data_IF_857475852874
#
_entry.id   IF_857475852874
#
_cell.length_a   1.000
_cell.length_b   1.000
_cell.length_c   1.000
_cell.angle_alpha   90.00
_cell.angle_beta   90.00
_cell.angle_gamma   90.00
#
_symmetry.space_group_name_H-M   'P 1'
#
loop_
_entity.id
_entity.type
_entity.pdbx_description
1 polymer ?
#
# COMPACT_ATOMS: atom_id res chain seq x y z
N UNK A 1 -60.98 -28.12 -27.16
CA UNK A 1 -59.89 -28.65 -26.72
C UNK A 1 -58.67 -27.43 -27.37
N UNK A 2 -58.26 -26.48 -26.67
CA UNK A 2 -57.27 -26.28 -25.43
C UNK A 2 -58.41 -24.94 -24.53
N UNK A 3 -58.15 -24.81 -23.28
CA UNK A 3 -57.76 -24.21 -22.29
C UNK A 3 -56.33 -23.53 -22.44
N UNK A 4 -56.91 -22.23 -22.05
CA UNK A 4 -56.37 -21.22 -20.82
C UNK A 4 -55.06 -20.77 -20.51
N UNK A 5 -54.18 -19.82 -20.52
CA UNK A 5 -53.51 -19.00 -19.68
C UNK A 5 -52.89 -17.51 -20.08
N UNK A 6 -53.21 -16.33 -19.10
CA UNK A 6 -52.65 -15.52 -19.17
C UNK A 6 -51.04 -15.09 -18.60
N UNK A 7 -50.50 -13.84 -19.64
CA UNK A 7 -49.25 -13.85 -18.95
C UNK A 7 -48.96 -12.05 -18.85
N UNK A 8 -49.79 -11.79 -18.29
CA UNK A 8 -49.13 -10.65 -17.44
C UNK A 8 -48.12 -9.98 -17.87
N UNK A 9 -47.89 -8.99 -17.40
CA UNK A 9 -46.79 -7.64 -18.44
C UNK A 9 -45.57 -7.15 -17.17
N UNK A 10 -44.83 -7.27 -17.30
CA UNK A 10 -43.79 -6.89 -16.36
C UNK A 10 -43.52 -5.86 -16.11
N UNK A 11 -43.57 -4.95 -14.66
CA UNK A 11 -43.30 -3.87 -14.08
C UNK A 11 -42.08 -3.27 -14.17
N UNK A 12 -41.96 -1.82 -14.70
CA UNK A 12 -41.04 -0.83 -14.61
C UNK A 12 -39.92 -1.12 -12.96
N UNK A 13 -38.86 -0.93 -12.91
CA UNK A 13 -38.00 -0.74 -12.28
C UNK A 13 -36.83 -0.13 -12.19
N UNK A 14 -36.61 1.09 -11.67
CA UNK A 14 -35.12 1.93 -11.82
C UNK A 14 -34.37 1.17 -11.71
N UNK A 15 -33.43 0.92 -12.05
CA UNK A 15 -31.81 0.67 -12.32
C UNK A 15 -31.25 1.88 -11.53
N UNK A 16 -30.51 2.25 -10.25
CA UNK A 16 -30.21 2.73 -9.27
C UNK A 16 -28.46 1.85 -9.45
N UNK A 17 -28.09 1.77 -10.62
CA UNK A 17 -26.49 1.48 -10.46
C UNK A 17 -25.69 2.72 -9.48
N UNK A 18 -25.20 2.11 -8.28
CA UNK A 18 -24.73 2.69 -7.42
C UNK A 18 -23.24 1.97 -7.60
N UNK A 19 -22.28 2.96 -7.42
CA UNK A 19 -20.95 1.95 -7.90
C UNK A 19 -20.22 1.14 -6.52
N UNK A 20 -20.97 -0.06 -6.03
CA UNK A 20 -19.75 -0.81 -4.76
C UNK A 20 -18.83 -1.22 -5.19
N UNK A 21 -17.66 -0.38 -4.28
CA UNK A 21 -16.32 -0.16 -4.16
C UNK A 21 -16.62 -1.88 -3.41
N UNK A 22 -16.18 -2.77 -4.28
CA UNK A 22 -15.95 -3.88 -4.02
C UNK A 22 -14.06 -4.11 -4.23
N UNK A 23 -13.76 -4.51 -3.40
CA UNK A 23 -12.03 -4.80 -3.24
C UNK A 23 -11.86 -5.63 -4.15
N UNK A 24 -10.52 -5.78 -5.01
CA UNK A 24 -10.21 -6.38 -5.39
C UNK A 24 -9.21 -7.31 -4.61
N UNK A 25 -9.99 -8.33 -4.23
CA UNK A 25 -9.03 -9.52 -3.17
C UNK A 25 -8.94 -10.32 -4.41
N UNK A 26 -7.55 -10.05 -4.74
CA UNK A 26 -7.39 -10.83 -6.18
C UNK A 26 -6.34 -11.96 -5.68
N UNK A 27 -6.84 -13.05 -5.28
CA UNK A 27 -6.76 -14.79 -5.15
C UNK A 27 -5.10 -14.53 -4.61
N UNK A 28 -4.43 -14.05 -3.84
CA UNK A 28 -2.94 -14.22 -2.93
C UNK A 28 -2.63 -15.33 -2.94
N UNK A 29 -2.67 -16.82 -3.39
CA UNK A 29 -2.02 -17.72 -3.31
C UNK A 29 -0.80 -18.43 -3.77
N UNK A 30 0.15 -17.65 -4.51
CA UNK A 30 1.84 -17.91 -4.62
C UNK A 30 2.35 -16.72 -4.44
N UNK A 31 3.08 -16.83 -3.52
CA UNK A 31 4.38 -15.67 -2.99
C UNK A 31 4.19 -14.47 -2.63
N UNK A 32 3.29 -14.06 -2.10
CA UNK A 32 3.28 -12.76 -0.88
C UNK A 32 5.04 -12.33 -0.39
N UNK A 33 5.38 -10.78 -0.75
CA UNK A 33 6.16 -10.78 -0.08
C UNK A 33 8.06 -11.26 -0.47
N UNK A 34 8.26 -11.53 -1.75
CA UNK A 34 9.34 -12.11 -2.75
C UNK A 34 10.29 -11.20 -2.78
N UNK A 35 10.03 -9.95 -2.19
CA UNK A 35 11.18 -8.89 -2.08
C UNK A 35 11.77 -8.39 -0.88
N UNK A 36 11.65 -9.05 0.23
CA UNK A 36 12.08 -9.07 1.58
C UNK A 36 13.49 -8.83 1.58
N UNK A 37 14.42 -9.48 0.82
CA UNK A 37 15.61 -9.76 0.76
C UNK A 37 16.04 -8.61 0.50
N UNK A 38 15.43 -7.70 0.00
CA UNK A 38 16.27 -6.12 -0.31
C UNK A 38 16.30 -5.51 0.52
N UNK A 39 15.44 -5.65 1.73
CA UNK A 39 15.40 -4.70 3.06
C UNK A 39 16.96 -4.68 3.43
N UNK A 40 17.82 -6.07 3.73
CA UNK A 40 19.16 -6.05 4.00
C UNK A 40 20.22 -5.27 3.17
N UNK A 41 19.66 -4.91 1.95
CA UNK A 41 20.70 -4.75 0.97
C UNK A 41 20.31 -3.18 0.87
N UNK A 42 19.43 -2.27 1.29
CA UNK A 42 18.52 -0.66 1.60
C UNK A 42 19.40 -0.77 3.03
N UNK A 43 19.47 -1.35 3.99
CA UNK A 43 19.82 -1.06 5.90
C UNK A 43 21.21 -0.78 5.42
N UNK A 44 22.04 -1.21 4.42
CA UNK A 44 23.50 -1.10 4.48
C UNK A 44 23.78 0.56 3.56
N UNK A 45 22.60 1.35 2.91
CA UNK A 45 22.95 2.25 1.67
C UNK A 45 22.01 3.46 2.28
N UNK A 46 22.44 3.64 3.15
CA UNK A 46 21.84 5.28 3.71
C UNK A 46 21.30 6.37 2.81
N UNK A 47 22.00 6.24 1.89
CA UNK A 47 21.69 7.77 0.80
C UNK A 47 20.53 6.98 -0.26
N UNK A 48 20.20 5.76 -0.22
CA UNK A 48 19.37 5.03 -0.98
C UNK A 48 17.49 5.68 -0.33
N UNK A 49 16.68 6.24 -1.21
CA UNK A 49 15.71 6.85 -1.07
C UNK A 49 15.07 5.44 -0.30
N UNK A 50 15.06 4.43 -0.54
CA UNK A 50 14.14 3.16 0.10
C UNK A 50 14.50 3.10 1.80
N UNK A 51 15.90 3.56 1.71
CA UNK A 51 16.22 3.33 3.20
C UNK A 51 15.97 4.87 3.92
N UNK A 52 16.02 6.17 3.21
CA UNK A 52 15.58 6.99 3.85
C UNK A 52 13.85 6.96 3.70
N UNK A 53 12.98 6.38 3.31
CA UNK A 53 11.88 6.04 3.50
C UNK A 53 11.59 5.24 5.04
N UNK A 54 12.29 4.38 5.10
CA UNK A 54 11.82 3.53 5.82
C UNK A 54 12.26 4.51 6.87
N UNK A 55 13.71 4.29 7.48
CA UNK A 55 14.36 5.49 8.66
C UNK A 55 12.99 6.61 8.76
N UNK A 56 12.94 7.55 8.19
CA UNK A 56 11.57 8.36 8.34
C UNK A 56 10.78 8.10 8.47
N UNK A 57 10.24 6.71 8.59
CA UNK A 57 8.94 6.17 9.20
C UNK A 57 9.25 5.73 10.66
N UNK A 58 10.22 5.04 10.52
CA UNK A 58 10.86 4.64 11.95
C UNK A 58 10.78 5.84 13.05
N UNK A 59 11.53 6.85 12.71
CA UNK A 59 11.88 7.89 13.32
C UNK A 59 10.66 8.34 14.08
N UNK A 60 9.13 8.66 12.89
CA UNK A 60 8.26 9.27 12.82
C UNK A 60 7.20 8.55 14.07
N UNK A 61 7.46 7.18 13.54
CA UNK A 61 6.44 5.85 14.57
C UNK A 61 7.02 6.44 16.48
N UNK A 62 8.20 6.23 16.47
CA UNK A 62 9.18 6.71 17.25
C UNK A 62 8.60 7.77 18.38
N UNK A 63 8.28 8.80 17.84
CA UNK A 63 7.73 9.75 18.20
C UNK A 63 6.30 10.72 18.36
N UNK A 64 5.26 9.83 17.44
CA UNK A 64 4.22 9.55 17.06
C UNK A 64 3.11 8.58 16.90
N UNK A 65 2.02 7.84 17.55
CA UNK A 65 0.85 7.38 17.68
C UNK A 65 0.56 7.32 16.46
N UNK A 66 0.62 7.86 15.41
CA UNK A 66 -0.19 8.28 13.74
C UNK A 66 1.05 8.83 13.46
N UNK A 67 1.21 8.34 12.03
CA UNK A 67 1.96 8.47 10.99
C UNK A 67 0.96 8.71 9.75
N UNK A 68 1.17 9.81 8.82
CA UNK A 68 0.52 9.65 7.41
C UNK A 68 1.67 9.66 6.25
N UNK A 69 0.93 9.58 5.27
CA UNK A 69 2.17 9.89 3.75
C UNK A 69 2.31 10.90 4.05
N UNK A 70 1.90 12.33 4.25
CA UNK A 70 2.05 13.74 3.77
C UNK A 70 3.35 13.90 5.22
N UNK A 71 3.31 13.47 6.02
CA UNK A 71 3.90 13.43 7.21
C UNK A 71 5.63 12.77 6.91
N UNK A 72 5.15 11.71 6.10
CA UNK A 72 6.69 11.19 5.97
C UNK A 72 7.27 11.41 5.08
N UNK A 73 6.55 11.97 3.99
CA UNK A 73 7.13 12.48 2.54
C UNK A 73 7.86 14.18 2.92
N UNK A 74 7.03 14.60 3.76
CA UNK A 74 7.52 16.13 4.34
C UNK A 74 8.70 16.04 5.58
N UNK A 75 9.34 14.73 6.24
CA UNK A 75 10.23 14.44 6.79
C UNK A 75 11.21 14.11 5.91
N UNK A 76 10.98 13.74 5.00
CA UNK A 76 12.27 13.01 3.64
C UNK A 76 12.68 14.10 3.18
N UNK A 77 11.55 14.76 2.54
CA UNK A 77 11.95 16.46 2.00
C UNK A 77 12.54 17.43 2.95
N UNK A 78 12.48 17.25 4.17
CA UNK A 78 13.36 18.20 4.97
C UNK A 78 14.77 17.82 5.45
N UNK A 79 14.67 16.40 5.42
CA UNK A 79 16.35 15.37 6.06
C UNK A 79 16.77 14.66 5.08
N UNK A 80 16.42 14.83 3.71
CA UNK A 80 17.11 14.47 2.89
C UNK A 80 16.85 15.02 1.49
N UNK A 81 17.63 14.91 0.89
CA UNK A 81 17.25 15.17 -0.61
C UNK A 81 16.53 14.72 -1.78
N UNK A 82 15.70 15.33 -2.13
CA UNK A 82 14.41 15.15 -2.85
C UNK A 82 13.64 15.69 -3.17
N UNK A 83 13.12 15.85 -4.19
CA UNK A 83 11.32 16.53 -4.59
C UNK A 83 10.49 15.75 -3.64
N UNK A 84 9.15 16.54 -3.37
CA UNK A 84 8.18 15.63 -2.84
C UNK A 84 7.69 14.52 -3.88
N UNK A 85 7.57 15.01 -5.07
CA UNK A 85 7.42 13.89 -6.22
C UNK A 85 8.07 12.88 -6.69
N UNK A 86 9.41 13.00 -6.29
CA UNK A 86 10.14 11.92 -6.35
C UNK A 86 9.92 10.67 -5.08
N UNK A 87 10.19 11.19 -4.02
CA UNK A 87 9.68 10.94 -2.60
C UNK A 87 8.20 9.96 -2.81
N UNK A 88 7.12 10.58 -3.30
CA UNK A 88 6.20 9.80 -3.78
C UNK A 88 6.02 8.69 -5.10
N UNK A 89 6.98 8.52 -5.56
CA UNK A 89 7.04 7.94 -6.95
C UNK A 89 8.02 6.62 -6.17
N UNK A 90 8.83 7.13 -5.20
CA UNK A 90 9.90 5.92 -4.18
C UNK A 90 8.56 5.06 -3.69
N UNK A 91 8.05 5.82 -2.88
CA UNK A 91 6.95 5.40 -1.87
C UNK A 91 6.25 4.08 -2.76
N UNK A 92 5.47 4.67 -3.32
CA UNK A 92 4.65 4.23 -4.59
C UNK A 92 5.23 2.34 -4.78
N UNK A 93 6.81 2.53 -5.24
CA UNK A 93 7.01 1.42 -5.18
C UNK A 93 7.61 0.25 -4.30
N UNK A 94 7.16 0.83 -3.31
CA UNK A 94 7.07 0.25 -2.11
C UNK A 94 5.80 -0.22 -1.66
N UNK A 95 4.73 -0.22 -2.36
CA UNK A 95 3.45 -0.41 -1.93
C UNK A 95 2.83 -2.21 -2.65
N UNK A 96 3.90 -2.81 -3.16
CA UNK A 96 3.40 -3.69 -3.92
C UNK A 96 4.95 -5.01 -4.00
N UNK A 97 4.69 -5.51 -4.48
CA UNK A 97 5.58 -6.74 -4.71
C UNK A 97 5.57 -7.34 -6.20
N UNK A 98 5.30 -6.60 -6.82
CA UNK A 98 4.43 -7.01 -8.48
C UNK A 98 5.70 -6.19 -9.47
N UNK A 99 5.87 -6.65 -10.54
CA UNK A 99 7.25 -6.33 -11.66
C UNK A 99 7.91 -5.70 -10.74
N UNK A 100 8.23 -4.30 -11.52
CA UNK A 100 9.12 -3.44 -11.14
C UNK A 100 9.36 -2.80 -9.89
N UNK A 101 8.42 -3.35 -9.08
CA UNK A 101 8.21 -2.31 -7.58
C UNK A 101 9.21 -2.99 -6.59
N UNK A 102 9.46 -2.12 -5.66
CA UNK A 102 10.72 -2.39 -4.47
C UNK A 102 10.30 -3.21 -3.61
N UNK A 103 9.17 -3.40 -3.67
CA UNK A 103 8.59 -4.43 -2.23
C UNK A 103 7.84 -4.16 -1.47
N UNK A 104 6.83 -5.05 -1.15
CA UNK A 104 5.65 -4.75 -0.33
C UNK A 104 6.44 -3.90 0.84
N UNK A 105 6.30 -3.25 1.23
CA UNK A 105 6.77 -2.77 2.63
C UNK A 105 5.62 -1.67 3.21
N UNK A 106 5.06 -0.81 2.29
CA UNK A 106 4.25 0.12 3.09
C UNK A 106 2.70 -0.18 2.62
N UNK A 107 1.54 0.07 4.00
CA UNK A 107 0.37 -0.10 3.44
C UNK A 107 -0.37 1.26 4.23
N UNK A 108 -1.84 1.40 4.01
CA UNK A 108 -2.68 2.47 3.96
C UNK A 108 -4.01 2.06 5.12
N UNK A 109 -4.23 2.10 6.02
CA UNK A 109 -5.13 2.11 6.97
C UNK A 109 -5.78 3.38 7.10
N UNK A 110 -6.92 3.46 6.23
CA UNK A 110 -7.75 5.11 5.92
C UNK A 110 -6.15 6.00 5.44
N UNK A 111 -6.18 6.94 6.21
CA UNK A 111 -4.78 7.69 6.31
C UNK A 111 -3.96 7.39 6.81
N UNK A 112 -3.80 6.54 7.97
CA UNK A 112 -2.81 5.93 8.75
C UNK A 112 -1.99 4.96 7.72
N UNK A 113 -0.67 5.37 7.63
CA UNK A 113 0.23 4.89 7.53
C UNK A 113 1.01 3.40 7.96
N UNK A 114 1.07 2.42 7.62
CA UNK A 114 1.98 1.21 8.29
C UNK A 114 2.73 0.54 7.47
N UNK A 115 3.98 -0.43 8.24
CA UNK A 115 4.49 -1.80 7.66
C UNK A 115 3.66 -2.47 7.93
N UNK A 116 4.06 -3.54 6.38
CA UNK A 116 3.57 -4.64 6.96
C UNK A 116 4.03 -5.75 7.82
N UNK A 117 3.45 -6.68 8.67
CA UNK A 117 4.31 -7.56 9.76
C UNK A 117 5.44 -8.20 9.22
N UNK A 118 5.51 -8.58 8.00
CA UNK A 118 6.93 -9.41 7.65
C UNK A 118 7.83 -8.74 6.70
N UNK A 119 7.15 -7.44 6.67
CA UNK A 119 8.71 -6.24 6.61
C UNK A 119 9.21 -5.99 7.30
N UNK A 120 7.97 -5.50 8.99
CA UNK A 120 8.42 -5.23 9.98
C UNK A 120 9.66 -6.13 10.78
N UNK A 121 9.21 -7.33 10.72
CA UNK A 121 10.05 -8.57 11.27
C UNK A 121 11.56 -8.78 10.31
N UNK A 122 11.39 -8.19 9.15
CA UNK A 122 13.03 -7.87 8.51
C UNK A 122 13.44 -7.17 8.95
N UNK A 123 12.81 -5.76 9.17
CA UNK A 123 13.59 -4.42 9.17
C UNK A 123 14.26 -4.05 10.66
N UNK A 124 13.47 -5.07 11.50
CA UNK A 124 13.64 -4.91 12.95
C UNK A 124 14.91 -5.91 13.02
N UNK A 125 15.75 -6.69 12.44
CA UNK A 125 16.91 -7.33 12.61
C UNK A 125 18.23 -6.31 11.93
N UNK A 126 17.68 -5.04 11.22
CA UNK A 126 19.10 -4.20 10.78
C UNK A 126 18.94 -2.83 11.56
N UNK A 127 20.29 -2.36 11.57
CA UNK A 127 20.20 -0.68 12.62
C UNK A 127 19.65 0.14 11.04
N UNK A 128 18.93 1.03 11.60
CA UNK A 128 18.29 2.18 10.44
C UNK A 128 18.64 3.47 11.49
#
# INVERSE_FOLDING_TARGET
>A
MFQKLFCITPSEAPDITEPSSELQQVNSTLDDFTKLHRIKIWSEKPWQKNYQLIKGFLELESSSSFVDLDQLIEYCSTNFDGAKGEWKNNFNSMKTDLGNAHGKIFFTVGNELKIYSEARREIDKFNW
#
